data_IF_634609826803
#
_entry.id   IF_634609826803
#
_cell.length_a   1.000
_cell.length_b   1.000
_cell.length_c   1.000
_cell.angle_alpha   90.00
_cell.angle_beta   90.00
_cell.angle_gamma   90.00
#
_symmetry.space_group_name_H-M   'P 1'
#
loop_
_entity.id
_entity.type
_entity.pdbx_description
1 polymer ?
#
# COMPACT_ATOMS: atom_id res chain seq x y z
N UNK A 1 -21.13 -6.86 48.33
CA UNK A 1 -19.94 -7.66 47.98
C UNK A 1 -19.74 -8.20 46.89
N UNK A 2 -20.07 -7.99 45.67
CA UNK A 2 -20.66 -8.13 44.37
C UNK A 2 -20.40 -7.56 43.11
N UNK A 3 -19.77 -6.48 43.49
CA UNK A 3 -19.77 -5.14 42.58
C UNK A 3 -18.42 -4.38 42.22
N UNK A 4 -17.62 -5.02 43.30
CA UNK A 4 -16.19 -4.26 43.39
C UNK A 4 -15.18 -5.54 42.21
N UNK A 5 -15.53 -6.48 41.50
CA UNK A 5 -14.66 -7.28 40.49
C UNK A 5 -15.28 -7.06 39.08
N UNK A 6 -15.71 -6.02 38.47
CA UNK A 6 -16.44 -6.23 37.09
C UNK A 6 -15.43 -4.72 36.52
N UNK A 7 -14.47 -3.91 37.32
CA UNK A 7 -13.79 -2.80 37.03
C UNK A 7 -12.47 -3.07 36.59
N UNK A 8 -12.42 -4.60 36.36
CA UNK A 8 -10.79 -4.91 36.44
C UNK A 8 -10.19 -4.89 34.51
N UNK A 9 -9.87 -3.87 34.63
CA UNK A 9 -8.83 -3.36 33.33
C UNK A 9 -9.46 -3.78 31.81
N UNK A 10 -10.72 -3.13 31.66
CA UNK A 10 -10.42 -3.27 30.03
C UNK A 10 -9.00 -2.32 29.56
N UNK A 11 -8.15 -3.12 30.18
CA UNK A 11 -6.45 -2.41 29.79
C UNK A 11 -6.23 -3.33 28.49
N UNK A 12 -5.85 -2.31 27.25
CA UNK A 12 -5.45 -2.24 25.95
C UNK A 12 -4.53 -3.67 25.98
N UNK A 13 -3.86 -4.07 27.06
CA UNK A 13 -3.58 -5.49 27.14
C UNK A 13 -4.04 -6.69 26.97
N UNK A 14 -5.94 -6.58 27.67
CA UNK A 14 -6.49 -7.80 27.37
C UNK A 14 -7.11 -7.88 26.21
N UNK A 15 -7.08 -6.67 25.29
CA UNK A 15 -7.54 -6.20 23.93
C UNK A 15 -6.63 -7.10 23.51
N UNK A 16 -5.31 -7.19 22.89
CA UNK A 16 -4.53 -7.40 22.33
C UNK A 16 -3.90 -9.16 22.45
N UNK A 17 -4.68 -9.74 23.81
CA UNK A 17 -4.06 -10.70 24.20
C UNK A 17 -4.43 -12.16 23.17
N UNK A 18 -5.17 -11.46 22.43
CA UNK A 18 -5.42 -12.56 21.41
C UNK A 18 -4.61 -12.96 20.30
N UNK A 19 -4.51 -13.85 19.57
CA UNK A 19 -3.22 -14.02 18.11
C UNK A 19 -3.88 -13.41 17.22
N UNK A 20 -5.41 -13.54 17.16
CA UNK A 20 -5.89 -12.66 15.71
C UNK A 20 -5.51 -11.40 15.82
N UNK A 21 -6.00 -11.19 17.35
CA UNK A 21 -5.62 -9.54 17.26
C UNK A 21 -4.28 -8.66 16.63
N UNK A 22 -3.29 -9.59 17.67
CA UNK A 22 -2.14 -9.27 17.12
C UNK A 22 -1.53 -9.82 16.12
N UNK A 23 -2.13 -10.50 15.47
CA UNK A 23 -1.83 -10.68 13.66
C UNK A 23 -2.53 -9.46 12.71
N UNK A 24 -3.58 -8.89 13.22
CA UNK A 24 -3.63 -7.90 12.13
C UNK A 24 -2.73 -6.62 12.56
N UNK A 25 -2.65 -6.16 14.14
CA UNK A 25 -1.65 -5.20 14.02
C UNK A 25 -0.66 -5.58 13.11
N UNK A 26 0.04 -6.74 13.14
CA UNK A 26 1.79 -7.08 12.71
C UNK A 26 0.81 -6.67 11.34
N UNK A 27 0.07 -6.85 10.37
CA UNK A 27 -0.30 -6.59 9.04
C UNK A 27 -0.80 -5.73 8.61
N UNK A 28 -1.20 -4.29 9.28
CA UNK A 28 -1.51 -3.25 9.75
C UNK A 28 -0.51 -2.97 9.52
N UNK A 29 0.76 -3.06 10.46
CA UNK A 29 1.98 -2.12 10.76
C UNK A 29 2.93 -2.51 9.34
N UNK A 30 3.02 -3.78 8.71
CA UNK A 30 3.59 -4.22 7.82
C UNK A 30 2.93 -3.07 6.47
N UNK A 31 1.75 -3.69 6.07
CA UNK A 31 0.69 -2.89 5.35
C UNK A 31 1.29 -1.12 5.32
N UNK A 32 1.17 -0.32 6.50
CA UNK A 32 1.42 1.07 6.64
C UNK A 32 3.08 1.14 6.41
N UNK A 33 3.97 -0.11 6.52
CA UNK A 33 5.27 0.66 6.28
C UNK A 33 5.66 0.44 4.68
N UNK A 34 5.02 -0.53 3.73
CA UNK A 34 4.88 -0.77 2.83
C UNK A 34 4.34 0.82 1.92
N UNK A 35 3.38 1.17 2.54
CA UNK A 35 2.76 2.45 2.16
C UNK A 35 3.41 3.55 2.18
N UNK A 36 4.15 3.75 3.45
CA UNK A 36 5.29 4.73 3.51
C UNK A 36 5.92 5.04 3.02
N UNK A 37 6.63 3.73 2.41
CA UNK A 37 8.02 3.77 1.55
C UNK A 37 7.57 3.96 0.16
N UNK A 38 6.51 3.35 -0.41
CA UNK A 38 6.04 3.46 -1.43
C UNK A 38 5.35 5.58 -2.13
N UNK A 39 4.82 5.89 -0.79
CA UNK A 39 4.77 7.54 -0.82
C UNK A 39 5.77 8.19 -0.90
N UNK A 40 6.92 7.79 -0.12
CA UNK A 40 8.19 8.63 -0.16
C UNK A 40 8.67 8.67 -0.97
N UNK A 41 8.86 7.54 -2.43
CA UNK A 41 9.18 7.29 -3.89
C UNK A 41 8.35 8.41 -4.26
N UNK A 42 6.94 8.30 -4.67
CA UNK A 42 6.10 9.06 -5.17
C UNK A 42 6.31 10.66 -4.68
N UNK A 43 6.48 11.33 -3.34
CA UNK A 43 6.70 12.46 -3.34
C UNK A 43 7.99 12.69 -3.35
N UNK A 44 9.19 11.60 -3.75
CA UNK A 44 10.39 12.65 -4.72
C UNK A 44 10.26 12.42 -6.07
N UNK A 45 9.69 12.01 -6.99
CA UNK A 45 8.98 11.79 -8.11
C UNK A 45 8.00 13.37 -8.61
N UNK A 46 7.43 13.78 -7.54
CA UNK A 46 6.30 14.60 -7.95
C UNK A 46 7.18 16.22 -7.55
N UNK A 47 8.61 15.83 -6.58
CA UNK A 47 9.59 17.10 -6.33
C UNK A 47 10.35 17.15 -7.73
N UNK A 48 10.42 16.26 -8.37
CA UNK A 48 11.23 16.35 -10.01
C UNK A 48 10.38 17.00 -11.12
N UNK A 49 9.10 17.34 -10.91
CA UNK A 49 7.95 17.94 -11.72
C UNK A 49 8.35 19.15 -11.79
N UNK A 50 8.46 20.46 -10.34
CA UNK A 50 8.60 21.10 -10.59
C UNK A 50 10.39 22.05 -10.78
N UNK A 51 10.94 20.74 -11.54
CA UNK A 51 12.06 21.35 -12.02
C UNK A 51 12.20 21.00 -13.35
N UNK A 52 12.57 22.42 -13.96
CA UNK A 52 12.58 22.69 -15.10
C UNK A 52 13.72 22.05 -15.54
N UNK A 53 13.70 20.59 -16.52
CA UNK A 53 14.99 19.73 -17.26
C UNK A 53 15.30 20.46 -18.20
N UNK A 54 14.63 20.93 -18.94
CA UNK A 54 14.99 21.80 -19.98
C UNK A 54 14.69 23.07 -20.26
N UNK A 55 15.44 23.64 -20.67
CA UNK A 55 15.02 25.38 -20.56
C UNK A 55 15.05 25.98 -21.76
N UNK A 56 13.37 25.36 -22.36
CA UNK A 56 12.83 25.93 -23.40
C UNK A 56 12.19 27.47 -23.09
N UNK A 57 12.89 28.38 -23.69
CA UNK A 57 12.32 30.15 -24.10
C UNK A 57 10.43 29.84 -24.97
N UNK A 58 10.22 30.14 -23.76
CA UNK A 58 8.74 30.41 -24.43
C UNK A 58 9.19 30.66 -26.28
N UNK A 59 7.90 29.92 -27.39
CA UNK A 59 8.40 30.28 -28.26
C UNK A 59 8.94 29.87 -29.65
N UNK A 60 10.52 29.33 -28.57
CA UNK A 60 11.51 28.19 -29.49
C UNK A 60 11.00 26.55 -30.04
N UNK A 61 10.88 26.53 -31.25
CA UNK A 61 10.53 25.43 -31.60
C UNK A 61 11.65 24.58 -31.61
N UNK A 62 12.21 23.33 -30.69
CA UNK A 62 12.97 22.12 -30.59
C UNK A 62 13.08 21.77 -31.91
N UNK A 63 13.89 21.84 -32.97
CA UNK A 63 15.09 20.97 -33.96
C UNK A 63 15.09 19.64 -34.32
N UNK A 64 14.26 18.95 -34.92
CA UNK A 64 15.07 17.65 -34.53
C UNK A 64 16.68 17.15 -34.78
N UNK A 65 17.51 18.06 -34.77
CA UNK A 65 18.92 18.80 -34.79
C UNK A 65 19.64 18.93 -33.55
N UNK A 66 18.69 19.60 -32.86
CA UNK A 66 19.05 20.30 -31.66
C UNK A 66 18.72 19.23 -30.73
N UNK A 67 17.98 17.98 -30.56
CA UNK A 67 17.19 17.04 -29.42
C UNK A 67 18.97 16.62 -29.02
N UNK A 68 19.95 16.45 -29.44
CA UNK A 68 21.26 15.81 -29.20
C UNK A 68 21.45 16.81 -27.95
N UNK A 69 21.50 18.25 -28.11
CA UNK A 69 21.60 19.60 -26.99
C UNK A 69 20.51 19.30 -25.83
N UNK A 70 19.43 19.27 -25.71
CA UNK A 70 18.41 18.69 -24.88
C UNK A 70 18.86 16.93 -24.04
N UNK A 71 19.21 15.91 -24.71
CA UNK A 71 19.45 14.62 -24.11
C UNK A 71 20.78 14.55 -23.47
N UNK A 72 21.42 15.50 -23.55
CA UNK A 72 23.06 15.41 -23.11
C UNK A 72 22.54 16.11 -21.25
N UNK A 73 22.03 17.15 -21.10
CA UNK A 73 22.08 17.41 -19.75
C UNK A 73 20.97 16.32 -19.07
N UNK A 74 20.35 15.39 -19.62
CA UNK A 74 19.16 14.71 -19.25
C UNK A 74 20.05 13.28 -18.80
N UNK A 75 21.20 12.96 -19.82
CA UNK A 75 21.72 11.51 -19.30
C UNK A 75 22.87 12.04 -18.22
N UNK A 76 23.20 12.93 -18.20
CA UNK A 76 24.19 13.53 -17.06
C UNK A 76 23.96 13.71 -15.69
N UNK A 77 22.41 13.28 -15.37
CA UNK A 77 21.28 13.52 -14.01
C UNK A 77 22.24 12.06 -13.22
N UNK A 78 22.64 12.13 -12.37
CA UNK A 78 22.61 10.74 -11.24
C UNK A 78 21.29 10.00 -11.80
N UNK A 79 22.04 8.23 -12.23
CA UNK A 79 21.30 7.35 -12.10
C UNK A 79 19.84 6.87 -11.74
N UNK A 80 19.88 7.41 -10.62
CA UNK A 80 18.68 7.09 -9.93
C UNK A 80 17.56 8.37 -9.89
N UNK A 81 17.90 9.49 -10.75
CA UNK A 81 17.00 10.80 -11.03
C UNK A 81 17.05 10.19 -12.77
N UNK A 82 17.44 9.85 -13.14
CA UNK A 82 17.29 9.47 -14.70
C UNK A 82 16.37 8.08 -14.45
N UNK A 83 16.40 6.89 -13.50
CA UNK A 83 15.15 6.09 -13.35
C UNK A 83 13.87 6.67 -13.13
N UNK A 84 13.62 8.27 -12.68
CA UNK A 84 11.96 8.85 -12.63
C UNK A 84 11.44 9.02 -13.82
N UNK A 85 10.17 8.95 -13.27
CA UNK A 85 9.34 8.82 -14.43
C UNK A 85 9.10 10.12 -15.21
N UNK A 86 9.66 11.25 -15.06
CA UNK A 86 9.09 12.37 -16.30
C UNK A 86 11.11 12.36 -16.57
N UNK A 87 12.25 12.18 -16.25
CA UNK A 87 13.32 12.07 -17.20
C UNK A 87 13.57 11.18 -18.20
N UNK A 88 12.80 9.79 -17.98
CA UNK A 88 13.00 8.57 -18.67
C UNK A 88 12.15 8.98 -19.66
N UNK A 89 10.98 9.96 -19.42
CA UNK A 89 9.96 9.98 -20.40
C UNK A 89 10.42 10.88 -21.43
N UNK A 90 10.69 12.05 -21.37
CA UNK A 90 11.94 13.09 -22.20
C UNK A 90 12.81 12.56 -22.64
N UNK A 91 13.69 11.65 -21.93
CA UNK A 91 14.99 11.00 -23.03
C UNK A 91 13.77 10.08 -24.08
N UNK A 92 12.65 9.23 -23.83
CA UNK A 92 12.28 8.44 -24.91
C UNK A 92 11.53 9.42 -25.83
N UNK A 93 10.63 10.30 -25.52
CA UNK A 93 10.39 11.55 -26.21
C UNK A 93 11.11 12.51 -27.83
N UNK A 94 12.36 12.95 -26.95
CA UNK A 94 13.43 13.13 -27.78
C UNK A 94 14.16 12.17 -28.30
N UNK A 95 14.52 11.23 -28.24
CA UNK A 95 15.24 9.90 -28.89
C UNK A 95 14.02 9.59 -30.19
N UNK A 96 12.89 10.14 -29.92
CA UNK A 96 11.57 9.68 -30.56
C UNK A 96 11.43 10.35 -32.01
N UNK A 97 11.18 11.77 -31.41
CA UNK A 97 11.43 12.92 -32.08
C UNK A 97 12.37 13.13 -32.94
N UNK A 98 13.42 12.59 -32.64
CA UNK A 98 14.97 12.41 -33.19
C UNK A 98 15.28 12.00 -34.50
N UNK A 99 14.10 10.25 -34.22
CA UNK A 99 14.40 9.36 -35.33
C UNK A 99 12.98 9.28 -36.31
N UNK A 100 11.61 9.76 -35.54
CA UNK A 100 10.18 9.78 -36.37
C UNK A 100 10.02 10.93 -36.87
N UNK A 101 10.72 12.20 -36.38
CA UNK A 101 10.30 13.35 -36.97
C UNK A 101 8.64 13.80 -37.06
N UNK A 102 7.72 13.00 -36.14
CA UNK A 102 6.73 13.25 -36.32
C UNK A 102 6.06 13.01 -34.86
N UNK A 103 5.16 14.09 -34.22
CA UNK A 103 4.74 14.47 -33.24
C UNK A 103 3.83 13.43 -32.32
N UNK A 104 2.91 12.93 -33.35
CA UNK A 104 2.16 11.59 -32.88
C UNK A 104 3.07 10.77 -32.47
N UNK A 105 3.96 10.14 -33.28
CA UNK A 105 4.51 9.00 -32.35
C UNK A 105 5.49 9.29 -31.22
N UNK A 106 5.82 10.70 -30.95
CA UNK A 106 6.06 11.58 -30.10
C UNK A 106 5.20 10.69 -28.45
N UNK A 107 4.09 11.24 -28.73
CA UNK A 107 2.60 11.21 -28.07
C UNK A 107 2.78 10.03 -27.60
N UNK A 108 2.44 8.87 -28.20
CA UNK A 108 2.09 7.32 -27.99
C UNK A 108 3.33 7.01 -26.96
N UNK A 109 4.36 6.67 -28.03
CA UNK A 109 5.19 6.82 -26.94
C UNK A 109 5.46 6.99 -25.77
N UNK A 110 5.07 8.16 -25.18
CA UNK A 110 5.13 9.25 -23.95
C UNK A 110 3.81 8.20 -23.37
N UNK A 111 2.49 8.01 -24.11
CA UNK A 111 1.23 7.47 -23.25
C UNK A 111 1.72 6.20 -22.79
N UNK A 112 2.44 5.46 -24.00
CA UNK A 112 2.82 3.91 -23.43
C UNK A 112 3.62 4.11 -22.00
N UNK A 113 4.69 5.04 -21.75
CA UNK A 113 5.38 4.92 -20.50
C UNK A 113 4.59 5.22 -19.38
N UNK A 114 3.43 6.14 -19.77
CA UNK A 114 2.54 6.62 -18.73
C UNK A 114 1.97 5.49 -18.00
N UNK A 115 1.47 4.30 -19.18
CA UNK A 115 0.49 3.50 -18.98
C UNK A 115 1.24 2.70 -18.35
N UNK A 116 2.10 1.68 -18.42
CA UNK A 116 3.01 0.98 -18.43
C UNK A 116 3.45 1.32 -16.85
N UNK A 117 3.59 2.67 -16.92
CA UNK A 117 4.13 2.91 -14.62
C UNK A 117 3.04 3.32 -14.15
N UNK A 118 1.64 3.65 -14.88
CA UNK A 118 0.30 3.18 -14.03
C UNK A 118 -0.11 1.94 -14.37
N UNK A 119 0.09 0.81 -15.17
CA UNK A 119 0.10 -0.64 -14.32
C UNK A 119 0.87 -1.39 -13.15
N UNK A 120 2.26 -0.51 -13.12
CA UNK A 120 3.09 -1.24 -12.74
C UNK A 120 2.31 -0.73 -11.26
N UNK A 121 2.42 -0.01 -10.92
CA UNK A 121 1.70 1.06 -9.64
C UNK A 121 0.61 0.45 -8.94
N UNK A 122 -0.33 0.08 -10.00
CA UNK A 122 -1.91 -1.17 -9.89
C UNK A 122 -0.99 -2.25 -9.38
N UNK A 123 -0.14 -2.64 -9.92
CA UNK A 123 0.17 -4.22 -9.59
C UNK A 123 0.63 -4.00 -8.20
N UNK A 124 2.00 -3.24 -8.06
CA UNK A 124 2.53 -2.98 -6.73
C UNK A 124 1.70 -2.70 -5.30
N UNK A 125 0.35 -2.07 -5.74
CA UNK A 125 -0.85 -1.91 -4.70
C UNK A 125 -1.62 -2.72 -4.58
N UNK A 126 -1.21 -4.07 -5.51
CA UNK A 126 -2.13 -5.14 -5.28
C UNK A 126 -2.07 -5.80 -4.01
N UNK A 127 -0.83 -6.04 -3.54
CA UNK A 127 -0.76 -6.69 -2.47
C UNK A 127 -1.23 -5.66 -1.18
N UNK A 128 -1.23 -4.78 -1.17
CA UNK A 128 -2.02 -4.12 -0.08
C UNK A 128 -3.35 -4.59 0.16
N UNK A 129 -4.07 -4.51 -1.16
CA UNK A 129 -5.21 -5.10 -1.14
C UNK A 129 -6.30 -6.08 -0.95
N UNK A 130 -4.30 -7.10 -0.72
CA UNK A 130 -4.84 -8.32 0.03
C UNK A 130 -4.76 -8.70 1.19
N UNK A 131 -3.91 -7.51 1.79
CA UNK A 131 -3.33 -7.31 3.55
C UNK A 131 -5.60 -6.67 3.20
N UNK A 132 -5.21 -5.51 3.25
CA UNK A 132 -6.57 -4.84 3.38
C UNK A 132 -7.61 -5.88 3.67
N UNK A 133 -8.20 -7.31 2.60
CA UNK A 133 -8.69 -8.27 2.67
C UNK A 133 -8.43 -9.04 3.81
N UNK A 134 -7.52 -9.44 4.53
CA UNK A 134 -6.53 -9.86 5.06
C UNK A 134 -7.69 -9.48 6.34
N UNK A 135 -7.00 -8.72 7.18
CA UNK A 135 -7.44 -8.39 8.32
C UNK A 135 -8.93 -8.80 8.82
N UNK A 136 -10.01 -8.29 8.06
CA UNK A 136 -11.25 -8.36 8.24
C UNK A 136 -11.52 -9.70 8.34
N UNK A 137 -11.12 -10.39 6.72
CA UNK A 137 -11.29 -11.99 7.75
C UNK A 137 -10.52 -12.42 8.55
N UNK A 138 -9.32 -11.99 8.93
CA UNK A 138 -9.33 -12.43 10.60
C UNK A 138 -9.74 -12.15 11.34
N UNK A 139 -10.26 -11.21 11.91
CA UNK A 139 -11.10 -10.62 12.73
C UNK A 139 -12.34 -11.00 12.93
N UNK A 140 -12.99 -11.64 11.61
CA UNK A 140 -14.31 -12.60 11.38
C UNK A 140 -14.24 -13.58 12.35
N UNK A 141 -13.14 -14.30 12.00
CA UNK A 141 -12.61 -15.58 12.66
C UNK A 141 -12.42 -15.68 14.46
N UNK A 142 -11.52 -14.38 15.00
CA UNK A 142 -11.72 -14.13 15.86
C UNK A 142 -13.20 -14.40 17.12
N UNK A 143 -14.08 -13.77 16.20
CA UNK A 143 -15.46 -13.50 16.44
C UNK A 143 -16.11 -14.92 16.79
N UNK A 144 -15.56 -15.61 15.38
CA UNK A 144 -16.43 -17.01 15.78
C UNK A 144 -16.10 -18.20 16.73
N UNK A 145 -14.83 -17.64 16.85
CA UNK A 145 -14.06 -18.28 17.40
C UNK A 145 -14.73 -17.85 18.91
N UNK A 146 -14.69 -16.93 19.26
CA UNK A 146 -14.64 -15.92 20.43
C UNK A 146 -16.42 -16.61 21.11
N UNK A 147 -17.22 -16.58 20.06
CA UNK A 147 -19.27 -17.26 20.14
C UNK A 147 -18.47 -18.33 20.85
N UNK A 148 -17.89 -19.51 19.76
CA UNK A 148 -18.08 -21.00 19.91
C UNK A 148 -17.62 -21.40 21.48
N UNK A 149 -16.50 -20.39 22.00
CA UNK A 149 -15.59 -20.67 23.42
C UNK A 149 -16.93 -20.36 24.21
N UNK A 150 -17.74 -19.47 24.26
CA UNK A 150 -18.88 -18.74 25.37
C UNK A 150 -19.88 -19.38 25.31
N UNK A 151 -20.11 -20.08 24.21
CA UNK A 151 -21.37 -21.37 24.10
C UNK A 151 -20.59 -22.45 25.03
N UNK A 152 -19.28 -23.01 24.52
CA UNK A 152 -18.92 -24.12 25.37
C UNK A 152 -18.89 -24.18 27.06
N UNK A 153 -18.89 -22.51 27.28
CA UNK A 153 -18.59 -22.79 28.51
C UNK A 153 -19.92 -22.93 29.45
N UNK A 154 -21.02 -22.03 28.57
CA UNK A 154 -22.23 -22.23 29.26
C UNK A 154 -22.76 -23.42 28.73
N UNK A 155 -22.41 -24.30 28.09
CA UNK A 155 -22.60 -26.15 27.69
C UNK A 155 -22.38 -26.44 29.62
N UNK A 156 -20.97 -26.24 29.38
CA UNK A 156 -20.51 -26.85 30.81
C UNK A 156 -21.27 -26.34 32.05
N UNK A 157 -21.75 -25.30 32.19
CA UNK A 157 -22.30 -24.57 32.89
C UNK A 157 -23.54 -25.14 33.73
N UNK A 158 -24.38 -25.48 32.41
CA UNK A 158 -25.49 -26.18 32.69
C UNK A 158 -25.26 -27.55 33.14
N UNK A 159 -24.21 -28.69 32.60
CA UNK A 159 -24.22 -30.00 32.59
C UNK A 159 -23.76 -29.75 34.33
N UNK A 160 -23.11 -29.30 34.57
CA UNK A 160 -22.48 -28.63 35.97
C UNK A 160 -23.46 -28.67 36.95
N UNK A 161 -24.87 -27.83 36.76
CA UNK A 161 -25.75 -27.91 37.52
C UNK A 161 -26.74 -29.15 37.32
N UNK A 162 -27.16 -29.60 36.39
CA UNK A 162 -27.75 -30.65 36.13
C UNK A 162 -27.15 -31.97 37.03
N UNK A 163 -25.61 -31.99 37.10
CA UNK A 163 -24.81 -32.93 38.08
C UNK A 163 -25.08 -32.84 39.69
N UNK A 164 -25.05 -31.41 40.00
CA UNK A 164 -25.08 -31.16 41.28
C UNK A 164 -26.40 -31.59 42.00
N UNK A 165 -27.55 -31.59 40.79
CA UNK A 165 -28.93 -31.62 41.39
C UNK A 165 -29.10 -32.69 41.16
N UNK A 166 -28.80 -33.95 40.85
CA UNK A 166 -29.09 -35.12 40.88
C UNK A 166 -27.98 -35.79 41.57
N UNK A 167 -27.40 -35.01 42.39
CA UNK A 167 -26.23 -35.72 44.35
C UNK A 167 -27.06 -35.09 44.90
N UNK A 168 -28.04 -34.24 45.36
CA UNK A 168 -28.39 -34.01 46.30
C UNK A 168 -30.34 -34.40 46.62
N UNK A 169 -30.53 -35.40 45.64
CA UNK A 169 -31.33 -36.02 45.50
C UNK A 169 -31.18 -37.59 45.63
N UNK A 170 -29.85 -38.42 46.39
CA UNK A 170 -29.46 -39.50 46.68
C UNK A 170 -29.31 -39.07 47.87
#
# INVERSE_FOLDING_TARGET
CIRDSYEEDRSFYVVVKDYEQESCFILMLWALSIMGFKARRIFREQALLGHEFIPVSDGVNILPEDTRTYTRPLQALAEETQKALLPRALLVALNRFASTRNIQDVSDAVGSICENESDRLDSELAMIRYIAWAIPSIGFIGTVRGISDALGQAYRAVEGDIAGVTTCLL
#
